data_IF_111691544859
#
_entry.id   IF_111691544859
#
_cell.length_a   1.000
_cell.length_b   1.000
_cell.length_c   1.000
_cell.angle_alpha   90.00
_cell.angle_beta   90.00
_cell.angle_gamma   90.00
#
_symmetry.space_group_name_H-M   'P 1'
#
loop_
_entity.id
_entity.type
_entity.pdbx_description
1 polymer ?
#
# COMPACT_ATOMS: atom_id res chain seq x y z
N UNK A 1 -6.31 21.51 -9.91
CA UNK A 1 -5.63 21.28 -8.88
C UNK A 1 -6.04 19.53 -8.58
N UNK A 2 -4.84 18.92 -9.22
CA UNK A 2 -4.70 17.83 -9.15
C UNK A 2 -3.15 17.44 -8.32
N UNK A 3 -3.24 16.62 -7.15
CA UNK A 3 -2.22 16.55 -6.20
C UNK A 3 -2.96 15.53 -4.92
N UNK A 4 -4.11 14.55 -5.45
CA UNK A 4 -3.99 13.62 -4.77
C UNK A 4 -3.55 12.55 -4.37
N UNK A 5 -2.87 12.01 -3.56
CA UNK A 5 -3.00 11.30 -2.36
C UNK A 5 -2.34 9.77 -3.53
N UNK A 6 -1.23 9.12 -3.15
CA UNK A 6 -0.48 8.13 -4.26
C UNK A 6 0.00 7.07 -3.64
N UNK A 7 0.25 6.86 -2.00
CA UNK A 7 0.30 5.53 -0.94
C UNK A 7 -1.30 5.06 -1.19
N UNK A 8 -2.22 6.12 -0.62
CA UNK A 8 -3.64 5.83 -0.58
C UNK A 8 -4.23 4.82 -1.52
N UNK A 9 -3.78 5.22 -3.27
CA UNK A 9 -4.09 4.31 -3.63
C UNK A 9 -3.72 3.03 -4.22
N UNK A 10 -2.72 2.45 -3.84
CA UNK A 10 -2.53 0.98 -3.44
C UNK A 10 -3.46 0.19 -2.73
N UNK A 11 -4.09 1.20 -1.70
CA UNK A 11 -5.11 0.53 -0.53
C UNK A 11 -6.68 0.69 -1.33
N UNK A 12 -7.03 1.89 -2.16
CA UNK A 12 -8.30 2.15 -2.00
C UNK A 12 -8.99 0.94 -3.64
N UNK A 13 -7.58 0.62 -4.97
CA UNK A 13 -7.88 -0.26 -5.44
C UNK A 13 -8.58 -1.73 -4.84
N UNK A 14 -7.89 -1.99 -3.59
CA UNK A 14 -8.74 -3.08 -2.33
C UNK A 14 -9.99 -2.57 -1.90
N UNK A 15 -9.87 -1.84 -1.84
CA UNK A 15 -11.28 -1.12 -0.58
C UNK A 15 -12.54 -1.51 -2.34
N UNK A 16 -11.98 -0.54 -3.55
CA UNK A 16 -12.98 -0.97 -4.57
C UNK A 16 -13.46 -2.09 -5.34
N UNK A 17 -11.99 -3.58 -4.94
CA UNK A 17 -12.89 -5.15 -5.65
C UNK A 17 -13.90 -5.06 -4.35
N UNK A 18 -14.80 -5.49 -5.28
CA UNK A 18 -16.41 -6.26 -4.70
C UNK A 18 -15.86 -7.16 -4.74
N UNK A 19 -14.48 -8.38 -5.04
CA UNK A 19 -14.35 -9.92 -5.03
C UNK A 19 -12.86 -9.97 -4.03
N UNK A 20 -12.56 -9.15 -3.26
CA UNK A 20 -10.84 -8.87 -2.60
C UNK A 20 -10.69 -10.57 -2.24
N UNK A 21 -9.47 -10.79 -3.00
CA UNK A 21 -9.08 -12.11 -2.64
C UNK A 21 -7.48 -11.98 -2.32
N UNK A 22 -6.89 -12.88 -1.64
CA UNK A 22 -5.94 -12.54 -0.98
C UNK A 22 -4.63 -12.87 -2.07
N UNK A 23 -4.52 -13.16 -3.66
CA UNK A 23 -3.71 -12.90 -4.48
C UNK A 23 -3.74 -11.60 -5.16
N UNK A 24 -4.99 -10.94 -5.46
CA UNK A 24 -5.13 -9.81 -5.37
C UNK A 24 -3.78 -8.88 -4.20
N UNK A 25 -4.31 -8.98 -3.04
CA UNK A 25 -3.57 -7.96 -1.59
C UNK A 25 -2.41 -8.32 -2.35
N UNK A 26 -2.01 -10.15 -1.97
CA UNK A 26 -0.52 -10.39 -2.36
C UNK A 26 0.23 -9.58 -3.53
N UNK A 27 -0.43 -9.73 -4.88
CA UNK A 27 0.12 -9.35 -6.18
C UNK A 27 0.81 -7.42 -5.73
N UNK A 28 -0.59 -6.44 -5.08
CA UNK A 28 -0.70 -5.55 -4.52
C UNK A 28 0.52 -5.06 -3.59
N UNK A 29 1.15 -5.97 -2.42
CA UNK A 29 2.39 -6.08 -1.92
C UNK A 29 3.32 -5.93 -2.90
N UNK A 30 3.54 -7.44 -3.51
CA UNK A 30 4.50 -7.23 -4.38
C UNK A 30 5.15 -6.04 -5.50
N UNK A 31 3.70 -5.73 -5.98
CA UNK A 31 4.40 -4.34 -6.78
C UNK A 31 4.89 -3.18 -6.20
N UNK A 32 3.91 -2.80 -4.41
CA UNK A 32 4.87 -2.39 -3.48
C UNK A 32 6.36 -2.46 -2.57
N UNK A 33 6.87 -3.27 -2.50
CA UNK A 33 7.83 -4.26 -2.25
C UNK A 33 8.99 -3.57 -3.41
N UNK A 34 8.56 -3.89 -4.76
CA UNK A 34 9.84 -4.28 -5.56
C UNK A 34 10.00 -2.32 -5.87
N UNK A 35 8.40 -1.73 -5.91
CA UNK A 35 9.20 0.05 -6.44
C UNK A 35 9.29 0.46 -5.17
N UNK A 36 9.01 0.50 -3.96
CA UNK A 36 10.07 1.20 -3.32
C UNK A 36 10.67 0.35 -2.86
N UNK A 37 11.38 -0.97 -3.24
CA UNK A 37 13.22 -1.42 -3.20
C UNK A 37 13.72 -0.26 -5.05
N UNK A 38 12.98 -0.39 -5.54
CA UNK A 38 13.42 0.31 -6.99
C UNK A 38 13.94 1.87 -6.84
N UNK A 39 12.80 2.25 -5.90
CA UNK A 39 12.60 4.35 -5.68
C UNK A 39 14.04 4.52 -4.34
N UNK A 40 14.28 3.51 -3.24
CA UNK A 40 15.18 3.62 -2.55
C UNK A 40 16.70 3.79 -3.23
N UNK A 41 16.69 2.69 -4.27
CA UNK A 41 18.15 2.28 -4.84
C UNK A 41 18.49 3.31 -6.07
N UNK A 42 17.72 3.96 -6.20
CA UNK A 42 17.89 5.22 -7.31
C UNK A 42 18.08 6.87 -6.80
N UNK A 43 17.58 6.85 -5.56
CA UNK A 43 17.82 7.71 -4.66
C UNK A 43 16.47 8.72 -5.22
N UNK A 44 15.03 8.01 -5.30
CA UNK A 44 13.73 9.25 -5.41
C UNK A 44 13.37 9.18 -3.91
N UNK A 45 13.46 8.12 -2.95
CA UNK A 45 13.07 8.65 -1.79
C UNK A 45 13.83 8.26 -0.89
N UNK A 46 13.75 8.54 0.35
CA UNK A 46 14.70 8.37 1.07
C UNK A 46 14.84 6.98 1.96
N UNK A 47 15.48 6.84 2.34
CA UNK A 47 15.42 5.27 3.26
C UNK A 47 14.91 5.60 4.53
N UNK A 48 14.12 6.50 5.04
CA UNK A 48 12.87 6.71 6.23
C UNK A 48 11.66 6.63 5.67
N UNK A 49 11.62 7.39 4.22
CA UNK A 49 10.69 6.93 3.60
C UNK A 49 10.10 5.73 3.13
N UNK A 50 11.18 4.83 2.42
CA UNK A 50 10.87 3.02 2.57
C UNK A 50 10.79 2.55 3.79
N UNK A 51 11.87 2.93 5.22
CA UNK A 51 10.89 2.48 6.25
C UNK A 51 9.46 2.53 6.44
N UNK A 52 9.18 3.78 6.43
CA UNK A 52 7.89 3.51 6.65
C UNK A 52 6.91 2.99 6.19
N UNK A 53 7.14 3.23 4.70
CA UNK A 53 5.83 2.64 3.74
C UNK A 53 6.06 1.21 3.70
N UNK A 54 7.07 0.40 4.28
CA UNK A 54 7.47 -1.07 4.30
C UNK A 54 6.67 -1.36 5.23
N UNK A 55 6.07 -0.75 6.24
CA UNK A 55 4.58 -0.98 7.05
C UNK A 55 3.44 -1.21 6.59
N UNK A 56 3.02 -0.95 5.09
CA UNK A 56 2.34 -0.63 4.56
C UNK A 56 2.47 -2.63 3.78
N UNK A 57 3.18 -1.93 3.13
CA UNK A 57 3.74 -3.75 2.54
C UNK A 57 3.41 -4.61 3.40
N UNK A 58 4.31 -4.90 4.50
CA UNK A 58 3.74 -6.37 5.27
C UNK A 58 2.70 -6.03 6.33
N UNK A 59 1.41 -4.84 6.11
CA UNK A 59 -0.08 -4.74 6.78
C UNK A 59 -0.08 -5.63 5.57
N UNK A 60 -0.17 -5.53 4.35
CA UNK A 60 -1.12 -6.39 3.08
C UNK A 60 -0.11 -7.63 3.30
N UNK A 61 1.17 -8.19 3.68
CA UNK A 61 0.84 -9.30 3.63
C UNK A 61 0.05 -10.14 4.64
N UNK A 62 0.04 -9.60 5.75
CA UNK A 62 -0.63 -9.75 6.73
C UNK A 62 -2.58 -9.89 6.33
N UNK A 63 -2.70 -9.38 5.63
CA UNK A 63 -3.98 -8.88 5.34
C UNK A 63 -4.16 -10.34 4.39
N UNK A 64 -3.50 -10.56 3.50
CA UNK A 64 -3.75 -11.54 2.29
C UNK A 64 -3.54 -12.90 3.42
N UNK A 65 -2.97 -12.74 4.30
CA UNK A 65 -2.91 -14.46 4.97
C UNK A 65 -4.16 -14.55 5.95
N UNK A 66 -5.06 -13.45 6.60
CA UNK A 66 -5.94 -13.21 7.10
C UNK A 66 -7.30 -13.67 6.23
N UNK A 67 -7.22 -13.31 4.81
CA UNK A 67 -8.34 -13.82 3.77
C UNK A 67 -7.98 -14.93 3.62
N UNK A 68 -6.65 -15.23 3.21
CA UNK A 68 -6.37 -16.93 3.17
C UNK A 68 -7.23 -17.87 4.02
N UNK A 69 -7.16 -17.56 5.72
CA UNK A 69 -7.72 -18.10 6.77
C UNK A 69 -8.94 -18.30 6.85
N UNK A 70 -10.14 -17.49 5.78
CA UNK A 70 -11.09 -17.07 5.72
C UNK A 70 -11.67 -15.96 6.97
N UNK A 71 -10.73 -15.31 7.37
CA UNK A 71 -11.46 -14.16 8.13
C UNK A 71 -12.68 -13.34 7.66
N UNK A 72 -13.89 -12.98 8.07
CA UNK A 72 -14.69 -12.13 7.70
C UNK A 72 -14.62 -10.90 7.25
N UNK A 73 -15.20 -10.87 5.70
CA UNK A 73 -15.16 -9.28 4.82
C UNK A 73 -15.09 -8.16 5.73
N UNK A 74 -15.82 -8.13 6.75
CA UNK A 74 -16.08 -6.96 7.29
C UNK A 74 -14.74 -6.26 8.33
N UNK A 75 -13.85 -8.13 9.18
CA UNK A 75 -12.92 -7.50 9.57
C UNK A 75 -11.83 -7.12 8.60
N UNK A 76 -11.89 -7.87 7.28
CA UNK A 76 -10.73 -7.80 6.44
C UNK A 76 -11.29 -6.02 5.92
N UNK A 77 -11.76 -5.65 6.00
CA UNK A 77 -12.42 -4.16 5.50
C UNK A 77 -11.99 -3.28 6.57
N UNK A 78 -12.30 -3.78 7.78
CA UNK A 78 -11.59 -3.15 8.72
C UNK A 78 -10.13 -2.80 9.05
N UNK A 79 -9.08 -3.95 8.36
CA UNK A 79 -7.95 -3.94 8.54
C UNK A 79 -7.57 -2.53 7.28
N UNK A 80 -8.10 -2.96 6.02
CA UNK A 80 -8.39 -2.31 5.03
C UNK A 80 -8.05 -0.94 5.33
N UNK A 81 -9.18 -0.20 6.00
CA UNK A 81 -8.94 1.04 6.28
C UNK A 81 -8.14 1.81 6.96
N UNK A 82 -7.77 0.61 8.44
CA UNK A 82 -6.60 1.17 9.13
C UNK A 82 -5.50 1.08 8.60
N UNK A 83 -4.82 0.04 7.46
CA UNK A 83 -3.97 0.66 6.23
C UNK A 83 -4.07 1.37 5.63
N UNK A 84 -5.09 1.92 5.60
CA UNK A 84 -5.56 3.47 4.27
C UNK A 84 -5.17 4.38 5.59
N UNK A 85 -5.60 4.91 6.39
CA UNK A 85 -5.28 5.75 7.37
C UNK A 85 -3.44 6.10 7.44
N UNK A 86 -3.21 4.66 8.05
CA UNK A 86 -1.45 4.53 7.98
C UNK A 86 -1.16 4.94 6.65
N UNK A 87 -1.27 4.87 5.12
CA UNK A 87 -0.87 5.21 4.33
C UNK A 87 -0.88 6.56 3.66
N UNK A 88 -1.77 7.32 4.66
CA UNK A 88 -2.30 8.85 4.52
C UNK A 88 -1.21 9.71 4.96
N UNK A 89 -1.28 9.06 6.68
CA UNK A 89 0.09 10.02 7.62
C UNK A 89 1.60 9.77 6.97
N UNK A 90 1.99 8.50 6.26
CA UNK A 90 3.19 8.67 5.58
C UNK A 90 3.06 9.38 4.25
N UNK A 91 1.72 9.62 3.45
CA UNK A 91 2.10 10.52 2.37
C UNK A 91 2.15 11.91 2.90
N UNK A 92 1.68 12.44 3.97
CA UNK A 92 1.67 13.70 5.29
C UNK A 92 3.24 13.66 5.51
N UNK A 93 3.93 12.75 6.09
CA UNK A 93 5.71 12.75 6.23
C UNK A 93 6.36 12.33 5.30
N UNK A 94 6.00 12.07 4.32
CA UNK A 94 7.00 11.90 2.77
C UNK A 94 5.95 12.39 1.48
N UNK A 95 6.00 13.76 1.25
CA UNK A 95 5.21 13.74 -0.13
C UNK A 95 5.44 13.80 -0.67
N UNK A 96 6.77 12.73 -1.06
CA UNK A 96 7.13 12.85 -2.58
C UNK A 96 7.12 11.03 -2.69
N UNK A 97 7.03 10.49 -1.98
CA UNK A 97 6.43 9.15 -1.81
C UNK A 97 5.76 8.34 -2.61
N UNK A 98 4.09 9.03 -2.16
CA UNK A 98 3.28 8.70 -3.11
C UNK A 98 2.95 8.89 -4.54
N UNK A 99 3.86 10.41 -4.77
CA UNK A 99 3.84 10.66 -6.29
C UNK A 99 4.66 9.82 -7.46
N UNK A 100 5.74 9.55 -6.40
CA UNK A 100 6.89 8.09 -7.08
C UNK A 100 5.84 6.66 -7.42
N UNK A 101 5.63 6.38 -6.10
CA UNK A 101 4.42 5.38 -6.61
C UNK A 101 4.27 4.97 -7.49
N UNK A 102 3.22 5.90 -7.25
CA UNK A 102 2.09 6.37 -8.15
C UNK A 102 2.89 6.28 -9.78
N UNK A 103 3.66 6.89 -9.94
CA UNK A 103 4.46 6.74 -11.04
C UNK A 103 4.67 5.82 -11.71
N UNK A 104 5.55 4.47 -10.95
CA UNK A 104 5.59 3.45 -11.34
C UNK A 104 4.73 2.38 -12.05
N UNK A 105 3.25 2.97 -11.52
CA UNK A 105 2.15 2.26 -11.97
C UNK A 105 2.00 1.92 -13.32
N UNK A 106 2.40 2.18 -14.47
CA UNK A 106 2.32 2.37 -15.66
C UNK A 106 2.07 0.80 -16.14
#
# INVERSE_FOLDING_TARGET
MAGREAMHTCIDTLIASENLTAEMIKQEALFLQETLENLRLNGTISNDAYLDAGSIEGGLNVLANLVELGVSASEVQDHLRQLHERAGRIDEAHPSLGPAVAASRQ
#
